data_IF_867467327485
#
_entry.id   IF_867467327485
#
_cell.length_a   1.000
_cell.length_b   1.000
_cell.length_c   1.000
_cell.angle_alpha   90.00
_cell.angle_beta   90.00
_cell.angle_gamma   90.00
#
_symmetry.space_group_name_H-M   'P 1'
#
loop_
_entity.id
_entity.type
_entity.pdbx_description
1 polymer ?
#
# COMPACT_ATOMS: atom_id res chain seq x y z
N UNK A 1 33.18 16.28 -30.25
CA UNK A 1 32.83 17.53 -29.68
C UNK A 1 31.08 17.27 -29.23
N UNK A 2 30.42 16.99 -28.34
CA UNK A 2 29.51 16.52 -27.86
C UNK A 2 28.21 17.89 -28.29
N UNK A 3 27.24 17.19 -28.42
CA UNK A 3 25.63 18.31 -29.02
C UNK A 3 25.24 17.88 -27.97
N UNK A 4 24.40 19.03 -27.34
CA UNK A 4 22.95 19.09 -26.47
C UNK A 4 22.20 18.18 -27.35
N UNK A 5 21.60 16.92 -26.52
CA UNK A 5 20.66 16.27 -27.01
C UNK A 5 18.64 16.62 -27.25
N UNK A 6 18.68 18.02 -26.50
CA UNK A 6 17.53 18.70 -27.02
C UNK A 6 17.69 19.83 -28.18
N UNK A 7 18.44 20.42 -28.33
CA UNK A 7 18.44 21.45 -29.08
C UNK A 7 19.90 21.58 -30.19
N UNK A 8 21.17 20.24 -30.53
CA UNK A 8 21.73 20.04 -31.10
C UNK A 8 23.19 21.07 -30.73
N UNK A 9 22.99 21.91 -29.54
CA UNK A 9 23.96 23.21 -29.75
C UNK A 9 25.28 22.57 -29.27
N UNK A 10 26.87 23.23 -29.13
CA UNK A 10 27.86 22.21 -28.83
C UNK A 10 27.92 22.61 -27.20
N UNK A 11 28.22 21.17 -26.96
CA UNK A 11 28.03 21.16 -25.27
C UNK A 11 29.76 21.39 -24.84
N UNK A 12 30.03 22.58 -23.80
CA UNK A 12 31.26 22.40 -22.75
C UNK A 12 31.69 21.32 -22.73
N UNK A 13 32.10 20.90 -22.83
CA UNK A 13 33.47 19.46 -21.85
C UNK A 13 33.12 18.80 -20.69
N UNK A 14 31.87 19.80 -19.63
CA UNK A 14 32.07 19.49 -18.53
C UNK A 14 30.45 19.37 -18.27
N UNK A 15 29.69 19.09 -19.54
CA UNK A 15 27.90 19.18 -19.12
C UNK A 15 27.68 18.00 -18.93
N UNK A 16 27.31 17.62 -17.62
CA UNK A 16 27.15 16.00 -16.98
C UNK A 16 25.22 16.17 -17.32
N UNK A 17 25.03 14.97 -18.08
CA UNK A 17 24.03 15.14 -18.75
C UNK A 17 22.96 15.25 -20.10
N UNK A 18 24.41 15.65 -20.97
CA UNK A 18 24.36 15.88 -22.51
C UNK A 18 23.19 17.11 -22.38
N UNK A 19 23.02 17.86 -21.75
CA UNK A 19 22.12 19.08 -22.16
C UNK A 19 23.20 20.86 -21.90
N UNK A 20 22.66 21.39 -22.46
CA UNK A 20 23.39 22.51 -22.91
C UNK A 20 22.53 23.38 -21.34
N UNK A 21 23.17 24.52 -21.12
CA UNK A 21 22.68 25.31 -19.42
C UNK A 21 21.17 25.67 -19.78
N UNK A 22 21.35 26.13 -21.20
CA UNK A 22 19.74 26.77 -21.31
C UNK A 22 18.80 24.95 -21.41
N UNK A 23 19.22 24.45 -21.88
CA UNK A 23 18.03 23.46 -22.29
C UNK A 23 18.24 22.38 -20.45
N UNK A 24 18.94 22.96 -19.84
CA UNK A 24 19.30 22.47 -18.72
C UNK A 24 18.27 22.97 -17.77
N UNK A 25 18.28 23.83 -17.86
CA UNK A 25 16.90 25.30 -17.24
C UNK A 25 15.75 24.62 -17.38
N UNK A 26 15.74 24.58 -18.72
CA UNK A 26 14.29 24.40 -19.47
C UNK A 26 13.87 23.10 -18.84
N UNK A 27 14.41 21.97 -18.74
CA UNK A 27 14.27 20.51 -17.75
C UNK A 27 14.16 20.62 -16.56
N UNK A 28 14.66 21.60 -15.74
CA UNK A 28 14.45 22.21 -14.25
C UNK A 28 12.99 22.83 -14.44
N UNK A 29 12.43 23.40 -15.27
CA UNK A 29 11.63 24.62 -15.64
C UNK A 29 10.40 23.74 -15.83
N UNK A 30 10.35 22.51 -16.36
CA UNK A 30 8.95 22.21 -16.59
C UNK A 30 8.81 20.54 -15.80
N UNK A 31 8.73 20.92 -14.65
CA UNK A 31 8.57 19.89 -13.92
C UNK A 31 7.10 20.60 -12.86
N UNK A 32 6.12 19.63 -13.19
CA UNK A 32 4.95 19.95 -12.34
C UNK A 32 4.31 19.52 -11.15
N UNK A 33 3.81 19.74 -9.98
CA UNK A 33 4.02 18.77 -8.90
C UNK A 33 2.44 17.89 -9.56
N UNK A 34 2.38 16.60 -9.03
CA UNK A 34 1.25 15.93 -8.84
C UNK A 34 0.22 16.20 -8.30
N UNK A 35 -1.29 16.41 -8.17
CA UNK A 35 -2.11 17.20 -7.46
C UNK A 35 -2.45 16.15 -6.33
N UNK A 36 -2.12 15.15 -6.71
CA UNK A 36 -2.44 14.03 -5.89
C UNK A 36 -1.90 13.66 -4.74
N UNK A 37 -0.25 13.53 -4.90
CA UNK A 37 0.84 13.28 -4.35
C UNK A 37 1.51 14.12 -3.76
N UNK A 38 1.69 15.29 -4.33
CA UNK A 38 2.50 16.00 -4.57
C UNK A 38 4.32 16.20 -5.04
N UNK A 39 4.31 14.95 -5.35
CA UNK A 39 5.74 15.14 -6.11
C UNK A 39 6.05 16.00 -7.20
N UNK A 40 6.86 16.54 -8.01
CA UNK A 40 7.36 16.91 -8.69
C UNK A 40 7.89 16.19 -10.01
N UNK A 41 7.09 15.95 -11.20
CA UNK A 41 7.66 15.26 -12.22
C UNK A 41 7.71 16.13 -13.42
N UNK A 42 8.57 16.03 -14.35
CA UNK A 42 8.57 16.40 -15.94
C UNK A 42 6.75 16.32 -16.31
N UNK A 43 6.54 17.69 -16.86
CA UNK A 43 4.88 17.66 -17.13
C UNK A 43 4.93 16.81 -18.23
N UNK A 44 5.66 16.19 -19.60
CA UNK A 44 5.42 14.62 -19.94
C UNK A 44 5.39 13.56 -19.58
N UNK A 45 5.68 13.15 -18.10
CA UNK A 45 5.08 11.75 -17.44
C UNK A 45 4.21 11.81 -16.69
N UNK A 46 3.31 12.98 -16.23
CA UNK A 46 1.95 13.25 -15.79
C UNK A 46 1.12 13.30 -17.13
N UNK A 47 -0.09 12.80 -16.06
CA UNK A 47 -1.03 11.99 -17.53
C UNK A 47 -2.43 13.20 -17.08
N UNK A 48 -3.40 13.66 -17.73
CA UNK A 48 -3.91 14.62 -17.34
C UNK A 48 -5.60 13.69 -17.45
N UNK A 49 -5.77 13.84 -16.38
CA UNK A 49 -7.10 13.04 -15.89
C UNK A 49 -8.49 14.27 -14.95
N UNK A 50 -9.18 14.27 -16.03
CA UNK A 50 -10.65 15.00 -15.31
C UNK A 50 -9.92 16.77 -15.37
N UNK A 51 -9.48 17.15 -16.02
CA UNK A 51 -8.12 18.26 -16.13
C UNK A 51 -7.37 18.61 -15.24
N UNK A 52 -6.98 17.56 -14.22
CA UNK A 52 -5.71 17.76 -13.59
C UNK A 52 -4.37 17.01 -13.69
N UNK A 53 -3.90 17.12 -13.56
CA UNK A 53 -1.99 16.37 -13.71
C UNK A 53 -1.86 15.49 -12.47
N UNK A 54 -1.70 14.23 -13.07
CA UNK A 54 -1.56 13.32 -12.01
C UNK A 54 0.13 12.04 -12.52
N UNK A 55 0.65 11.76 -11.63
CA UNK A 55 2.00 10.98 -11.98
C UNK A 55 1.33 9.61 -12.43
N UNK A 56 1.75 8.55 -13.36
CA UNK A 56 1.29 7.46 -13.50
C UNK A 56 0.17 6.35 -12.27
N UNK A 57 1.08 5.90 -11.86
CA UNK A 57 0.82 5.71 -10.12
C UNK A 57 -0.35 6.48 -9.68
N UNK A 58 -0.93 7.83 -9.23
CA UNK A 58 -2.06 8.39 -8.61
C UNK A 58 -3.04 8.19 -9.85
N UNK A 59 -2.85 8.22 -11.38
CA UNK A 59 -3.56 8.24 -12.65
C UNK A 59 -4.71 6.91 -12.21
N UNK A 60 -3.33 5.89 -12.19
CA UNK A 60 -4.00 4.41 -11.99
C UNK A 60 -5.31 4.24 -10.82
N UNK A 61 -4.74 4.81 -9.35
CA UNK A 61 -5.19 4.92 -8.25
C UNK A 61 -7.06 5.60 -7.92
N UNK A 62 -6.99 6.71 -9.36
CA UNK A 62 -8.10 7.48 -9.35
C UNK A 62 -9.27 7.07 -10.29
N UNK A 63 -8.46 5.91 -11.37
CA UNK A 63 -9.11 5.15 -12.22
C UNK A 63 -10.19 3.70 -11.78
N UNK A 64 -8.68 3.17 -10.93
CA UNK A 64 -9.78 2.18 -10.26
C UNK A 64 -10.79 2.49 -8.75
N UNK A 65 -10.86 3.26 -8.45
CA UNK A 65 -11.57 4.26 -7.76
C UNK A 65 -12.98 4.59 -8.34
N UNK A 66 -13.01 5.04 -9.47
CA UNK A 66 -13.50 5.44 -10.35
C UNK A 66 -14.51 4.31 -11.10
N UNK A 67 -13.85 3.14 -11.45
CA UNK A 67 -14.29 2.00 -11.55
C UNK A 67 -15.00 0.78 -10.53
N UNK A 68 -14.43 0.92 -9.64
CA UNK A 68 -15.40 0.88 -8.18
C UNK A 68 -16.59 1.69 -8.01
N UNK A 69 -16.18 3.01 -8.20
CA UNK A 69 -17.61 3.62 -7.56
C UNK A 69 -18.53 3.13 -8.80
N UNK A 70 -18.30 2.92 -10.17
CA UNK A 70 -19.02 2.35 -11.45
C UNK A 70 -19.39 1.15 -11.41
N UNK A 71 -18.98 0.28 -10.76
CA UNK A 71 -19.27 -1.19 -10.17
C UNK A 71 -20.33 -1.38 -8.99
N UNK A 72 -20.64 -0.15 -8.06
CA UNK A 72 -21.23 0.00 -6.33
C UNK A 72 -22.69 0.65 -7.12
N UNK A 73 -22.47 1.42 -8.54
CA UNK A 73 -23.56 2.04 -9.18
C UNK A 73 -24.35 1.18 -9.88
N UNK A 74 -23.98 0.33 -10.46
CA UNK A 74 -24.89 -0.61 -11.66
C UNK A 74 -24.93 -1.68 -10.69
N UNK A 75 -24.78 -2.09 -9.57
CA UNK A 75 -25.27 -3.35 -8.90
C UNK A 75 -25.36 -2.59 -7.43
N UNK A 76 -26.49 -1.36 -7.44
CA UNK A 76 -26.96 -0.99 -5.98
C UNK A 76 -27.62 -2.21 -5.29
N UNK A 77 -26.63 -2.22 -4.05
CA UNK A 77 -26.91 -3.47 -3.13
C UNK A 77 -28.21 -3.59 -3.16
N UNK A 78 -29.28 -4.69 -2.92
CA UNK A 78 -30.34 -4.45 -3.31
C UNK A 78 -30.92 -4.44 -2.03
N UNK A 79 -31.97 -3.23 -1.47
CA UNK A 79 -31.99 -2.25 -0.33
C UNK A 79 -32.24 -3.55 0.79
N UNK A 80 -31.51 -3.48 1.68
CA UNK A 80 -31.42 -4.44 3.10
C UNK A 80 -32.46 -5.01 3.20
N UNK A 81 -32.64 -6.28 2.61
CA UNK A 81 -34.15 -6.87 3.17
C UNK A 81 -34.17 -6.92 4.94
N UNK A 82 -35.08 -6.39 5.69
CA UNK A 82 -34.87 -6.82 6.25
C UNK A 82 -34.64 -7.90 6.96
N UNK A 83 -32.91 -7.46 7.70
CA UNK A 83 -32.78 -9.30 8.00
C UNK A 83 -33.98 -9.74 9.22
N UNK A 84 -34.21 -11.06 9.04
CA UNK A 84 -35.28 -11.40 9.99
C UNK A 84 -34.49 -11.80 11.47
N UNK A 85 -34.99 -10.64 12.00
CA UNK A 85 -34.08 -10.89 13.58
C UNK A 85 -34.59 -12.11 14.42
N UNK A 86 -33.34 -13.13 14.16
CA UNK A 86 -33.51 -13.92 14.78
C UNK A 86 -32.89 -13.59 16.31
N UNK A 87 -33.86 -13.92 17.19
CA UNK A 87 -33.87 -13.58 18.60
C UNK A 87 -32.40 -14.44 19.28
N UNK A 88 -32.20 -13.24 20.65
CA UNK A 88 -30.88 -13.42 21.32
C UNK A 88 -30.83 -14.49 22.01
N UNK A 89 -29.61 -14.78 22.62
CA UNK A 89 -29.54 -14.34 24.26
C UNK A 89 -28.76 -13.11 24.60
N UNK A 90 -29.04 -12.72 25.51
CA UNK A 90 -28.66 -12.06 26.42
C UNK A 90 -27.57 -12.47 27.76
N UNK A 91 -26.68 -11.36 27.52
CA UNK A 91 -26.38 -10.87 29.11
C UNK A 91 -25.26 -10.06 28.87
N UNK A 92 -25.21 -8.88 29.15
CA UNK A 92 -25.47 -7.53 30.33
C UNK A 92 -23.74 -6.77 30.45
N UNK A 93 -23.77 -5.12 29.89
CA UNK A 93 -23.37 -4.40 30.59
C UNK A 93 -21.87 -4.74 31.42
N UNK A 94 -20.71 -3.24 31.86
CA UNK A 94 -21.33 -1.78 31.67
C UNK A 94 -20.68 -1.00 31.03
N UNK A 95 -21.51 0.46 31.21
CA UNK A 95 -20.74 1.53 31.14
C UNK A 95 -19.46 1.88 31.96
N UNK A 96 -18.60 2.56 31.22
CA UNK A 96 -17.81 3.83 32.22
C UNK A 96 -16.79 4.82 31.08
N UNK A 97 -16.95 5.70 30.63
CA UNK A 97 -15.94 6.48 31.33
C UNK A 97 -14.86 7.03 30.77
N UNK A 98 -14.99 8.48 30.30
CA UNK A 98 -14.29 9.28 29.42
C UNK A 98 -12.53 9.50 30.36
N UNK A 99 -11.19 9.69 29.78
CA UNK A 99 -11.30 11.49 29.87
C UNK A 99 -10.19 11.79 28.36
N UNK A 100 -10.02 13.38 28.45
CA UNK A 100 -9.45 14.17 27.83
C UNK A 100 -8.16 13.71 26.91
N UNK A 101 -7.58 14.91 25.89
CA UNK A 101 -6.49 14.47 25.29
C UNK A 101 -4.81 14.57 25.92
N UNK A 102 -4.08 14.14 25.77
CA UNK A 102 -2.94 15.69 25.09
C UNK A 102 -2.61 15.89 23.57
N UNK A 103 -2.49 17.26 23.07
CA UNK A 103 -0.83 17.18 22.05
C UNK A 103 0.26 16.74 22.15
N UNK A 104 1.31 16.01 21.56
CA UNK A 104 2.38 16.27 21.61
C UNK A 104 3.26 16.14 20.09
N UNK A 105 3.48 16.94 19.54
CA UNK A 105 4.83 17.35 18.56
C UNK A 105 5.86 16.38 18.69
N UNK A 106 6.69 15.76 18.47
CA UNK A 106 8.16 15.44 18.35
C UNK A 106 8.29 14.99 17.19
N UNK A 107 9.72 15.91 16.19
CA UNK A 107 10.33 15.55 14.80
C UNK A 107 10.65 14.12 14.26
N UNK A 108 11.08 14.24 13.40
CA UNK A 108 11.70 12.73 12.44
C UNK A 108 13.31 12.74 12.93
N UNK A 109 14.37 11.76 12.94
CA UNK A 109 15.15 11.51 11.40
C UNK A 109 15.09 10.02 10.78
N UNK A 110 15.96 10.44 9.59
CA UNK A 110 15.81 9.51 8.79
C UNK A 110 17.33 8.39 8.74
N UNK A 111 16.61 7.16 8.21
CA UNK A 111 18.16 6.22 8.32
C UNK A 111 17.80 5.22 7.81
N UNK A 112 18.14 5.14 6.44
CA UNK A 112 18.76 3.96 5.55
C UNK A 112 17.90 2.50 5.92
N UNK A 113 17.58 1.91 4.98
CA UNK A 113 17.35 0.65 4.24
C UNK A 113 18.47 -0.18 4.28
N UNK A 114 17.87 -1.22 5.16
CA UNK A 114 18.51 -3.05 4.39
C UNK A 114 17.19 -3.70 4.24
N UNK A 115 17.52 -4.27 3.12
CA UNK A 115 16.21 -5.29 2.86
C UNK A 115 15.86 -6.64 3.20
N UNK A 116 14.92 -6.27 3.44
CA UNK A 116 13.76 -7.43 4.04
C UNK A 116 12.90 -8.00 3.23
N UNK A 117 13.31 -9.13 2.60
CA UNK A 117 12.28 -10.48 1.93
C UNK A 117 10.55 -10.21 2.42
N UNK A 118 10.07 -9.88 1.25
CA UNK A 118 8.62 -9.28 1.12
C UNK A 118 7.67 -10.55 2.10
N UNK A 119 7.48 -10.64 3.12
CA UNK A 119 6.60 -11.27 3.56
C UNK A 119 5.00 -10.70 3.46
N UNK A 120 3.96 -10.67 3.34
CA UNK A 120 2.62 -11.02 2.77
C UNK A 120 2.26 -9.90 4.21
N UNK A 121 1.56 -8.43 3.92
CA UNK A 121 0.97 -8.09 4.74
C UNK A 121 0.00 -8.82 5.54
N UNK A 122 0.21 -9.40 6.15
CA UNK A 122 -1.05 -9.48 7.30
C UNK A 122 -1.82 -8.02 7.48
N UNK A 123 -2.98 -7.77 7.57
CA UNK A 123 -3.50 -6.14 7.69
C UNK A 123 -3.31 -5.94 9.28
N UNK A 124 -2.02 -4.89 9.44
CA UNK A 124 -1.60 -4.71 11.01
C UNK A 124 -2.69 -3.77 11.51
N UNK A 125 -4.12 -4.22 11.60
CA UNK A 125 -4.73 -3.56 12.26
C UNK A 125 -4.27 -3.30 13.75
N UNK A 126 -4.05 -2.36 14.14
CA UNK A 126 -3.72 -1.34 15.76
C UNK A 126 -4.88 -1.39 16.49
N UNK A 127 -5.00 -1.79 17.62
CA UNK A 127 -5.95 -2.81 18.60
C UNK A 127 -5.45 -2.95 19.61
N UNK A 128 -6.69 -3.11 20.98
CA UNK A 128 -6.38 -4.13 22.34
C UNK A 128 -6.24 -4.99 22.19
N UNK A 129 -5.52 -5.81 22.71
CA UNK A 129 -4.96 -7.78 23.31
C UNK A 129 -6.64 -7.97 24.02
N UNK A 130 -7.48 -9.01 23.27
CA UNK A 130 -8.60 -9.32 24.54
C UNK A 130 -8.01 -10.12 25.59
N UNK A 131 -6.68 -10.97 25.38
CA UNK A 131 -6.25 -10.80 26.48
C UNK A 131 -5.92 -10.31 28.02
N UNK A 132 -4.92 -9.45 27.75
CA UNK A 132 -4.31 -8.32 28.59
C UNK A 132 -4.46 -7.17 28.39
N UNK A 133 -5.24 -6.76 27.37
CA UNK A 133 -6.29 -5.17 27.04
C UNK A 133 -4.80 -4.04 26.80
N UNK A 134 -4.00 -4.77 26.84
CA UNK A 134 -2.90 -3.89 26.00
C UNK A 134 -2.71 -3.03 24.89
N UNK A 135 -2.95 -2.24 24.22
CA UNK A 135 -2.82 -1.59 23.28
C UNK A 135 -1.82 -2.12 21.88
N UNK A 136 -1.75 -2.63 21.24
CA UNK A 136 0.05 -2.64 20.21
C UNK A 136 -0.69 -2.81 18.71
N UNK A 137 0.25 -1.57 18.36
CA UNK A 137 0.61 -1.99 16.76
C UNK A 137 0.07 -2.63 16.37
N UNK A 138 0.99 -3.83 16.57
CA UNK A 138 0.48 -5.52 15.84
C UNK A 138 -0.54 -6.43 16.81
N UNK A 139 -1.35 -6.78 16.30
CA UNK A 139 -2.26 -8.11 16.70
C UNK A 139 -2.53 -9.18 15.80
N UNK A 140 -1.78 -10.29 16.37
CA UNK A 140 -2.26 -11.40 15.93
C UNK A 140 -3.92 -12.32 16.08
N UNK A 141 -3.99 -12.67 15.15
CA UNK A 141 -5.27 -13.52 15.13
C UNK A 141 -5.08 -15.01 15.45
N UNK A 142 -5.26 -15.55 17.00
CA UNK A 142 -5.38 -16.60 17.15
C UNK A 142 -6.55 -17.39 17.65
N UNK A 143 -7.07 -18.21 17.22
CA UNK A 143 -8.76 -19.42 17.53
C UNK A 143 -9.61 -17.94 17.35
N UNK A 144 -9.76 -17.19 16.60
CA UNK A 144 -10.49 -16.12 16.38
C UNK A 144 -10.40 -14.44 16.99
N UNK A 145 -9.41 -15.32 18.08
CA UNK A 145 -9.02 -13.62 19.03
C UNK A 145 -8.40 -12.40 18.22
N UNK A 146 -8.03 -11.57 18.80
CA UNK A 146 -6.87 -10.76 18.44
C UNK A 146 -5.85 -11.02 19.55
N UNK A 147 -4.50 -11.33 19.43
CA UNK A 147 -3.97 -11.11 21.08
C UNK A 147 -2.35 -10.95 20.41
N UNK A 148 -1.76 -9.98 21.59
CA UNK A 148 -0.53 -9.31 21.72
C UNK A 148 0.55 -10.65 21.45
N UNK A 149 1.53 -10.11 20.57
CA UNK A 149 2.50 -11.22 20.63
C UNK A 149 3.47 -12.43 21.61
N UNK A 150 3.13 -11.03 23.02
CA UNK A 150 2.93 -12.11 24.22
C UNK A 150 2.32 -12.96 24.27
N UNK A 151 0.88 -12.72 24.43
CA UNK A 151 -0.49 -13.27 24.79
C UNK A 151 -0.19 -14.87 23.78
N UNK A 152 0.04 -13.94 22.38
CA UNK A 152 0.16 -15.79 21.58
C UNK A 152 0.93 -16.61 22.11
N UNK A 153 2.14 -16.14 22.37
CA UNK A 153 3.52 -17.45 22.68
C UNK A 153 3.56 -17.72 23.75
N UNK A 154 2.43 -17.70 24.72
CA UNK A 154 1.72 -18.41 25.95
C UNK A 154 0.79 -19.38 25.57
N UNK A 155 -0.03 -19.04 24.75
CA UNK A 155 -1.29 -19.76 24.32
C UNK A 155 -0.62 -21.01 23.32
N UNK A 156 0.27 -21.20 23.13
CA UNK A 156 1.23 -22.04 22.60
C UNK A 156 0.71 -22.17 20.97
N UNK A 157 0.71 -20.94 20.38
CA UNK A 157 0.79 -20.50 19.12
C UNK A 157 1.74 -20.45 18.75
N UNK A 158 2.54 -21.95 17.90
CA UNK A 158 3.62 -21.87 17.12
C UNK A 158 3.01 -20.93 16.00
N UNK A 159 4.09 -19.90 16.02
CA UNK A 159 4.09 -18.50 14.65
C UNK A 159 4.96 -19.33 14.00
N UNK A 160 4.31 -20.47 13.70
CA UNK A 160 4.79 -20.58 12.28
C UNK A 160 3.84 -20.21 11.40
N UNK A 161 5.05 -19.22 10.48
CA UNK A 161 4.10 -17.97 9.67
C UNK A 161 3.36 -18.73 8.82
N UNK A 162 2.43 -18.18 8.47
CA UNK A 162 1.35 -19.67 7.40
C UNK A 162 2.07 -19.63 6.22
N UNK A 163 2.69 -20.92 6.08
CA UNK A 163 2.87 -21.59 4.71
C UNK A 163 2.13 -21.27 3.89
N UNK A 164 2.70 -19.86 3.41
CA UNK A 164 1.32 -19.07 2.49
C UNK A 164 0.94 -20.52 1.46
N UNK A 165 -0.36 -20.56 1.10
CA UNK A 165 -1.14 -21.40 0.16
C UNK A 165 -0.25 -21.39 -1.71
N UNK A 166 0.13 -20.27 -1.64
CA UNK A 166 1.26 -19.68 -2.80
C UNK A 166 2.30 -20.70 -2.72
N UNK A 167 3.28 -21.37 -1.95
CA UNK A 167 4.20 -22.00 -1.34
C UNK A 167 4.11 -23.47 -2.46
N UNK A 168 2.73 -23.98 -1.88
CA UNK A 168 1.91 -25.28 -3.00
C UNK A 168 1.60 -24.79 -4.26
N UNK A 169 0.84 -23.68 -4.37
CA UNK A 169 0.72 -23.34 -5.85
C UNK A 169 1.78 -23.28 -6.66
N UNK A 170 3.23 -23.31 -6.47
CA UNK A 170 4.33 -22.64 -6.97
C UNK A 170 4.72 -24.10 -7.33
N UNK A 171 4.87 -25.27 -6.12
CA UNK A 171 5.24 -26.40 -6.48
C UNK A 171 4.53 -27.27 -7.26
N UNK A 172 3.27 -27.23 -7.77
CA UNK A 172 2.38 -27.85 -8.42
C UNK A 172 2.26 -26.65 -9.95
N UNK A 173 2.98 -25.82 -10.03
CA UNK A 173 3.12 -24.96 -11.59
C UNK A 173 4.83 -25.51 -11.93
N UNK A 174 5.59 -25.63 -11.03
CA UNK A 174 6.82 -26.13 -11.58
C UNK A 174 6.88 -27.79 -11.34
N UNK A 175 5.80 -29.06 -11.06
CA UNK A 175 5.86 -29.91 -11.41
C UNK A 175 4.92 -29.73 -12.94
N UNK A 176 4.05 -29.06 -13.33
CA UNK A 176 3.30 -29.15 -14.18
C UNK A 176 4.16 -28.77 -15.85
N UNK A 177 5.56 -27.45 -15.53
CA UNK A 177 6.33 -27.34 -16.53
C UNK A 177 7.22 -28.56 -16.55
N UNK A 178 7.74 -29.50 -15.77
CA UNK A 178 8.90 -30.50 -16.16
C UNK A 178 8.15 -31.34 -16.99
N UNK A 179 6.54 -31.63 -16.75
CA UNK A 179 5.89 -32.54 -17.52
C UNK A 179 5.30 -32.04 -19.06
N UNK A 180 5.41 -31.04 -19.40
CA UNK A 180 5.23 -30.09 -20.33
C UNK A 180 6.99 -30.85 -21.71
N UNK A 181 8.04 -30.46 -21.02
CA UNK A 181 9.33 -31.02 -21.21
C UNK A 181 9.31 -32.58 -22.05
N UNK A 182 8.71 -33.69 -21.27
CA UNK A 182 9.25 -34.71 -21.33
C UNK A 182 8.36 -35.52 -22.93
N UNK A 183 7.44 -34.62 -23.53
CA UNK A 183 6.56 -35.27 -24.79
C UNK A 183 7.15 -35.07 -26.18
N UNK A 184 8.05 -34.10 -26.35
CA UNK A 184 8.55 -33.69 -27.37
C UNK A 184 9.98 -34.58 -27.57
#
# INVERSE_FOLDING_TARGET
>A
MANCSRCGSMLPEYSAGGLCPSCSSLADADNVQCQRCGMYLPSHELKMLNSRLYCAYCAMDVQDEIERQRKIAEHPAAPDQPQKKTTAPSSDSPSHGGPASPLGEIATPVSASQGEPLAQHASTESGTCERCGVSALQLYQYKGRKLCASCTKEEGGSIEPAKSFFHKMHEYVAKLLLFKNKKN
#
